data_IF_224151300014
#
_entry.id   IF_224151300014
#
_cell.length_a   1.000
_cell.length_b   1.000
_cell.length_c   1.000
_cell.angle_alpha   90.00
_cell.angle_beta   90.00
_cell.angle_gamma   90.00
#
_symmetry.space_group_name_H-M   'P 1'
#
loop_
_entity.id
_entity.type
_entity.pdbx_description
1 polymer ?
#
# COMPACT_ATOMS: atom_id res chain seq x y z
N UNK A 1 -43.47 24.16 -37.14
CA UNK A 1 -43.00 23.58 -35.83
C UNK A 1 -43.03 22.90 -34.61
N UNK A 2 -43.43 21.79 -34.92
CA UNK A 2 -43.77 20.90 -33.99
C UNK A 2 -42.68 20.61 -32.64
N UNK A 3 -42.60 21.18 -31.29
CA UNK A 3 -41.82 21.07 -30.28
C UNK A 3 -42.22 19.62 -29.72
N UNK A 4 -41.75 18.63 -29.93
CA UNK A 4 -42.44 17.26 -28.62
C UNK A 4 -40.79 17.31 -27.77
N UNK A 5 -41.77 17.74 -26.56
CA UNK A 5 -40.80 17.67 -25.56
C UNK A 5 -40.95 16.23 -24.91
N UNK A 6 -39.57 15.61 -24.79
CA UNK A 6 -39.70 13.76 -23.83
C UNK A 6 -39.51 14.19 -22.68
N UNK A 7 -40.53 14.04 -21.94
CA UNK A 7 -40.28 13.78 -20.23
C UNK A 7 -39.73 12.56 -20.12
N UNK A 8 -38.51 12.88 -19.48
CA UNK A 8 -37.41 11.88 -18.91
C UNK A 8 -38.40 11.71 -17.38
N UNK A 9 -39.09 10.78 -17.77
CA UNK A 9 -39.33 10.39 -16.41
C UNK A 9 -38.20 9.48 -15.38
N UNK A 10 -37.39 10.26 -15.02
CA UNK A 10 -36.27 9.54 -13.58
C UNK A 10 -37.56 8.59 -12.62
N UNK A 11 -37.15 7.17 -12.36
CA UNK A 11 -37.36 6.78 -11.54
C UNK A 11 -37.01 6.93 -10.20
N UNK A 12 -37.44 7.71 -9.13
CA UNK A 12 -37.35 8.40 -7.71
C UNK A 12 -37.16 6.49 -7.12
N UNK A 13 -35.94 6.40 -6.85
CA UNK A 13 -35.62 4.82 -6.07
C UNK A 13 -36.10 5.56 -4.94
N UNK A 14 -36.78 4.78 -4.63
CA UNK A 14 -37.23 4.97 -2.80
C UNK A 14 -35.77 4.16 -1.98
N UNK A 15 -35.70 4.62 -1.07
CA UNK A 15 -34.45 4.71 -0.52
C UNK A 15 -35.25 3.69 0.84
N UNK A 16 -35.06 2.39 0.95
CA UNK A 16 -35.51 0.89 1.19
C UNK A 16 -34.94 1.76 2.70
N UNK A 17 -35.41 2.10 3.68
CA UNK A 17 -35.15 1.86 5.26
C UNK A 17 -34.25 0.67 5.39
N UNK A 18 -32.39 0.57 5.22
CA UNK A 18 -32.05 -0.51 5.69
C UNK A 18 -32.71 -1.29 6.72
N UNK A 19 -33.33 -2.40 7.02
CA UNK A 19 -33.49 -3.09 8.22
C UNK A 19 -31.87 -3.32 8.76
N UNK A 20 -31.98 -2.91 9.73
CA UNK A 20 -30.92 -3.19 10.93
C UNK A 20 -30.26 -4.47 11.12
N UNK A 21 -29.65 -5.12 10.05
CA UNK A 21 -28.69 -6.28 9.80
C UNK A 21 -27.79 -6.33 10.56
N UNK A 22 -27.69 -6.68 12.10
CA UNK A 22 -26.77 -6.63 12.76
C UNK A 22 -25.24 -7.61 11.90
N UNK A 23 -24.65 -6.92 11.30
CA UNK A 23 -23.65 -7.78 10.20
C UNK A 23 -23.06 -8.63 11.62
N UNK A 24 -22.98 -9.82 11.71
CA UNK A 24 -22.09 -10.88 12.43
C UNK A 24 -20.55 -10.99 11.60
N UNK A 25 -20.12 -9.63 12.24
CA UNK A 25 -18.73 -10.05 12.13
C UNK A 25 -17.85 -11.06 12.35
N UNK A 26 -17.16 -11.91 11.40
CA UNK A 26 -16.02 -13.17 11.86
C UNK A 26 -15.11 -12.39 12.25
N UNK A 27 -14.54 -13.43 13.63
CA UNK A 27 -13.63 -13.20 13.74
C UNK A 27 -12.19 -13.49 13.12
N UNK A 28 -11.24 -13.42 12.50
CA UNK A 28 -9.90 -13.66 12.03
C UNK A 28 -8.86 -13.93 12.92
N UNK A 29 -8.32 -14.87 13.73
CA UNK A 29 -6.96 -15.05 14.56
C UNK A 29 -5.88 -15.02 13.65
N UNK A 30 -4.84 -14.06 13.99
CA UNK A 30 -3.58 -13.95 13.12
C UNK A 30 -2.53 -13.96 14.47
N UNK A 31 -1.47 -14.39 13.99
CA UNK A 31 0.28 -14.22 14.83
C UNK A 31 0.28 -13.08 14.27
N UNK A 32 0.73 -12.00 15.24
CA UNK A 32 1.87 -11.23 14.98
C UNK A 32 2.82 -11.35 15.75
N UNK A 33 4.35 -10.08 15.63
CA UNK A 33 5.66 -10.28 15.95
C UNK A 33 5.44 -8.34 15.72
N UNK A 34 6.40 -8.10 17.06
CA UNK A 34 6.20 -6.57 17.58
C UNK A 34 7.87 -6.33 16.79
N UNK A 35 8.13 -5.17 15.83
CA UNK A 35 9.19 -4.84 15.66
C UNK A 35 9.92 -4.23 16.71
N UNK A 36 10.93 -4.47 17.42
CA UNK A 36 11.46 -3.79 18.33
C UNK A 36 12.38 -2.37 18.05
N UNK A 37 13.03 -1.54 18.78
CA UNK A 37 13.48 -0.31 18.26
C UNK A 37 13.10 0.75 17.36
N UNK A 38 11.88 0.98 17.14
CA UNK A 38 11.08 1.47 16.18
C UNK A 38 10.95 2.71 16.93
N UNK A 39 11.08 3.96 16.48
CA UNK A 39 10.61 4.91 16.92
C UNK A 39 8.83 5.15 16.92
N UNK A 40 8.39 6.17 18.14
CA UNK A 40 7.20 6.37 18.76
C UNK A 40 6.38 6.73 17.34
N UNK A 41 6.21 7.67 16.40
CA UNK A 41 6.09 7.92 15.54
C UNK A 41 6.23 7.09 14.37
N UNK A 42 6.78 6.10 13.86
CA UNK A 42 7.23 5.05 12.91
C UNK A 42 5.58 5.09 12.66
N UNK A 43 5.95 4.32 11.40
CA UNK A 43 4.55 3.33 10.88
C UNK A 43 5.30 3.07 9.63
N UNK A 44 4.58 2.40 8.40
CA UNK A 44 4.06 1.52 7.51
C UNK A 44 3.45 2.40 6.38
N UNK A 45 4.41 2.21 5.08
CA UNK A 45 3.82 2.50 3.73
C UNK A 45 3.46 0.91 3.21
N UNK A 46 3.82 0.60 1.82
CA UNK A 46 3.96 -0.58 0.95
C UNK A 46 5.40 -1.47 0.64
N UNK A 47 6.11 -0.96 1.78
CA UNK A 47 7.38 -1.55 2.33
C UNK A 47 7.35 -2.91 2.41
N UNK A 48 7.00 -3.88 2.28
CA UNK A 48 7.04 -5.34 2.47
C UNK A 48 7.31 -6.45 1.46
N UNK A 49 8.15 -7.14 1.57
CA UNK A 49 8.49 -8.09 0.73
C UNK A 49 8.73 -9.07 1.15
N UNK A 50 8.25 -10.39 0.67
CA UNK A 50 8.62 -12.19 0.79
C UNK A 50 9.89 -12.21 -0.60
N UNK A 51 10.93 -12.57 0.09
CA UNK A 51 11.76 -12.80 -0.89
C UNK A 51 11.90 -14.52 -1.14
N UNK A 52 12.82 -14.74 -2.55
CA UNK A 52 13.31 -16.18 -2.11
C UNK A 52 13.68 -17.47 -1.39
N UNK A 53 14.30 -16.53 -0.78
CA UNK A 53 14.88 -17.32 0.64
C UNK A 53 14.28 -17.49 2.20
N UNK A 54 12.70 -17.33 1.71
CA UNK A 54 11.72 -17.25 2.24
C UNK A 54 12.03 -16.58 4.44
N UNK A 55 12.64 -15.14 3.95
CA UNK A 55 12.59 -13.93 4.45
C UNK A 55 11.42 -12.77 4.20
N UNK A 56 10.92 -12.40 5.03
CA UNK A 56 10.03 -10.96 4.60
C UNK A 56 11.23 -9.63 5.26
N UNK A 57 11.71 -9.03 4.16
CA UNK A 57 12.15 -7.32 4.67
C UNK A 57 11.24 -6.39 4.65
N UNK A 58 11.25 -5.53 5.64
CA UNK A 58 10.60 -4.64 5.47
C UNK A 58 11.18 -3.03 5.82
N UNK A 59 10.51 -2.09 5.51
CA UNK A 59 10.54 -0.61 5.58
C UNK A 59 9.52 0.09 6.18
N UNK A 60 10.70 1.03 7.39
CA UNK A 60 9.73 1.81 8.26
C UNK A 60 9.77 2.88 7.74
N UNK A 61 8.86 3.70 8.09
CA UNK A 61 8.62 5.26 7.65
C UNK A 61 8.04 6.23 9.34
N UNK A 62 8.57 7.03 9.62
CA UNK A 62 8.96 8.55 10.49
C UNK A 62 8.63 9.68 9.60
N UNK A 63 8.06 10.49 10.61
CA UNK A 63 7.84 12.00 10.28
C UNK A 63 8.87 13.24 11.37
N UNK A 64 9.71 11.91 11.93
CA UNK A 64 10.69 12.76 12.84
C UNK A 64 12.27 12.25 12.95
N UNK A 65 12.46 10.86 12.40
CA UNK A 65 13.42 10.05 12.35
C UNK A 65 13.83 9.67 11.07
N UNK A 66 14.93 8.84 11.07
CA UNK A 66 15.43 7.76 9.87
C UNK A 66 14.41 6.69 9.78
N UNK A 67 14.14 6.17 8.62
CA UNK A 67 13.54 5.06 8.34
C UNK A 67 14.53 3.86 8.79
N UNK A 68 13.94 3.05 9.14
CA UNK A 68 14.67 1.40 9.38
C UNK A 68 14.20 0.46 8.39
N UNK A 69 15.33 -0.81 8.15
CA UNK A 69 14.94 -1.85 7.18
C UNK A 69 14.82 -2.83 8.14
N UNK A 70 14.07 -3.85 8.29
CA UNK A 70 14.09 -5.26 9.24
C UNK A 70 13.88 -6.40 8.09
N UNK A 71 14.84 -7.46 8.71
CA UNK A 71 14.47 -8.80 8.28
C UNK A 71 13.58 -9.63 9.16
N UNK A 72 12.77 -10.22 8.94
CA UNK A 72 12.10 -11.68 9.53
C UNK A 72 12.22 -13.00 9.28
N UNK A 73 12.80 -13.98 9.66
CA UNK A 73 13.11 -14.97 9.04
C UNK A 73 11.52 -15.61 9.53
N UNK A 74 10.90 -16.40 8.64
CA UNK A 74 10.02 -16.87 8.80
C UNK A 74 10.06 -18.19 9.17
N UNK A 75 10.89 -19.33 9.47
CA UNK A 75 11.04 -20.45 9.50
C UNK A 75 11.59 -20.20 11.33
N UNK A 76 12.35 -19.60 11.61
CA UNK A 76 12.60 -19.13 13.25
C UNK A 76 11.60 -18.21 14.03
N UNK A 77 10.86 -17.40 13.51
CA UNK A 77 10.40 -16.39 13.82
C UNK A 77 11.08 -15.35 14.24
N UNK A 78 12.11 -15.25 14.00
CA UNK A 78 13.49 -14.24 14.36
C UNK A 78 13.44 -12.62 13.99
N UNK A 79 13.38 -12.01 14.34
CA UNK A 79 12.85 -10.49 13.92
C UNK A 79 15.01 -10.17 13.98
N UNK A 80 15.00 -9.08 12.63
CA UNK A 80 16.40 -8.42 13.02
C UNK A 80 16.06 -6.99 12.43
N UNK A 81 16.84 -6.17 13.51
CA UNK A 81 17.07 -5.06 12.76
C UNK A 81 18.36 -4.83 11.90
N UNK A 82 18.50 -4.60 10.47
CA UNK A 82 19.59 -4.67 9.48
C UNK A 82 20.44 -3.08 9.36
N UNK A 83 19.45 -2.24 9.25
CA UNK A 83 19.96 -0.69 9.17
C UNK A 83 19.02 0.34 9.69
N UNK A 84 19.61 1.39 10.14
CA UNK A 84 18.60 2.53 9.86
C UNK A 84 19.71 3.56 8.64
N UNK A 85 18.47 4.22 8.25
CA UNK A 85 19.27 4.74 6.80
C UNK A 85 20.09 6.09 7.15
N UNK A 86 19.80 7.15 8.21
CA UNK A 86 21.02 7.95 8.49
C UNK A 86 21.95 7.42 8.82
N UNK A 87 22.19 6.69 9.59
CA UNK A 87 22.79 6.04 10.17
C UNK A 87 24.19 5.24 9.15
N UNK A 88 23.18 4.65 8.15
CA UNK A 88 24.12 3.89 7.00
C UNK A 88 24.91 5.26 6.26
N UNK A 89 23.92 6.57 5.72
CA UNK A 89 24.66 7.51 5.12
C UNK A 89 25.30 8.28 5.56
N UNK A 90 26.06 8.04 6.85
CA UNK A 90 27.08 9.01 7.75
C UNK A 90 26.26 10.44 8.34
N UNK A 91 25.10 10.17 8.04
CA UNK A 91 23.74 12.21 8.87
C UNK A 91 24.07 12.03 9.87
N UNK A 92 23.84 11.14 10.43
CA UNK A 92 23.57 11.34 12.04
C UNK A 92 23.57 12.71 12.69
N UNK A 93 23.32 13.14 13.07
CA UNK A 93 24.12 14.40 14.01
C UNK A 93 24.26 15.64 13.37
N UNK A 94 24.58 15.28 11.75
CA UNK A 94 24.84 16.63 10.40
C UNK A 94 24.35 17.71 10.65
N UNK A 95 22.92 17.72 11.10
CA UNK A 95 21.82 18.96 10.69
C UNK A 95 21.62 18.54 9.25
N UNK A 96 21.82 17.16 8.70
CA UNK A 96 21.15 17.07 7.51
C UNK A 96 19.95 16.54 7.22
N UNK A 97 18.58 16.60 6.46
CA UNK A 97 17.50 16.11 6.50
C UNK A 97 17.40 14.99 6.04
N UNK A 98 16.58 14.29 6.86
CA UNK A 98 17.18 12.35 6.81
C UNK A 98 16.35 12.12 5.94
N UNK A 99 16.62 10.67 5.68
CA UNK A 99 15.73 9.93 4.29
C UNK A 99 14.72 8.77 5.71
N UNK A 100 13.55 9.27 5.47
CA UNK A 100 12.49 8.83 7.01
C UNK A 100 11.72 7.77 6.45
N UNK A 101 11.41 8.09 5.04
CA UNK A 101 10.85 7.18 4.93
C UNK A 101 11.52 5.91 3.68
N UNK A 102 11.01 4.90 3.46
CA UNK A 102 11.07 3.46 2.83
C UNK A 102 9.47 3.95 1.94
N UNK A 103 9.11 3.82 1.39
CA UNK A 103 7.51 4.14 0.81
C UNK A 103 7.32 2.95 -0.15
N UNK A 104 8.11 2.55 -1.03
CA UNK A 104 7.92 1.62 -2.31
C UNK A 104 7.90 -0.07 -1.74
N UNK A 105 7.48 -0.28 -2.49
CA UNK A 105 7.67 -2.11 -2.30
C UNK A 105 8.79 -2.36 -3.04
N UNK A 106 8.96 -3.31 -1.91
CA UNK A 106 10.72 -4.05 -2.51
C UNK A 106 10.42 -4.68 -3.59
N UNK A 107 11.77 -5.00 -4.36
CA UNK A 107 11.52 -6.07 -5.16
C UNK A 107 13.36 -6.91 -5.45
N UNK A 108 12.94 -7.86 -6.06
CA UNK A 108 13.89 -9.11 -5.91
C UNK A 108 15.01 -9.32 -7.02
N UNK A 109 16.03 -9.31 -7.28
CA UNK A 109 16.78 -9.60 -8.55
C UNK A 109 18.34 -9.98 -8.08
N UNK A 110 18.59 -11.18 -7.95
CA UNK A 110 20.16 -11.83 -7.76
C UNK A 110 20.60 -11.92 -6.30
N UNK A 111 20.20 -12.12 -5.50
CA UNK A 111 20.20 -12.42 -4.84
C UNK A 111 20.25 -11.36 -3.85
N UNK A 112 19.67 -10.26 -3.81
CA UNK A 112 19.38 -8.68 -3.62
C UNK A 112 17.89 -8.08 -3.50
N UNK A 113 17.53 -7.64 -2.30
CA UNK A 113 16.56 -6.73 -2.45
C UNK A 113 16.50 -5.31 -2.73
N UNK A 114 15.63 -5.13 -3.70
CA UNK A 114 15.97 -3.68 -3.94
C UNK A 114 15.04 -2.32 -3.04
N UNK A 115 15.47 -1.54 -3.16
CA UNK A 115 14.18 -0.37 -2.62
C UNK A 115 14.73 1.01 -2.75
N UNK A 116 13.88 2.03 -2.73
CA UNK A 116 14.43 3.29 -2.28
C UNK A 116 14.13 4.11 -0.96
N UNK A 117 14.84 5.13 -0.93
CA UNK A 117 14.52 6.11 0.04
C UNK A 117 13.33 7.08 -0.44
N UNK A 118 12.85 7.97 0.79
CA UNK A 118 11.97 9.13 0.53
C UNK A 118 12.40 9.90 1.80
N UNK A 119 12.08 11.54 1.45
CA UNK A 119 12.37 11.96 2.47
C UNK A 119 11.27 11.81 3.35
N UNK A 120 11.40 12.96 4.51
CA UNK A 120 10.68 12.64 5.75
C UNK A 120 9.21 13.08 5.29
N UNK A 121 8.94 14.00 5.18
CA UNK A 121 8.39 15.34 4.84
C UNK A 121 7.74 15.47 3.82
N UNK A 122 7.14 15.06 2.63
CA UNK A 122 6.30 15.40 1.48
C UNK A 122 7.84 16.38 0.39
N UNK A 123 9.08 16.26 1.17
CA UNK A 123 9.97 17.34 0.45
C UNK A 123 10.73 18.04 1.29
N UNK A 124 11.81 18.18 1.13
CA UNK A 124 12.55 18.95 2.11
C UNK A 124 12.03 20.37 2.13
N UNK A 125 12.19 20.84 3.61
CA UNK A 125 11.65 22.19 3.81
C UNK A 125 11.88 23.31 2.99
N UNK A 126 10.85 23.75 2.17
CA UNK A 126 11.33 25.20 0.95
C UNK A 126 12.78 26.03 1.68
N UNK A 127 12.76 25.91 2.88
CA UNK A 127 13.68 27.22 3.77
C UNK A 127 15.60 26.43 3.48
N UNK A 128 15.21 24.72 3.70
CA UNK A 128 16.80 24.63 3.93
C UNK A 128 17.35 22.98 3.11
N UNK A 129 16.90 22.76 1.64
CA UNK A 129 17.22 22.62 0.45
C UNK A 129 18.45 22.08 0.65
N UNK A 130 19.53 22.88 0.81
CA UNK A 130 20.96 22.74 0.65
C UNK A 130 21.25 21.64 2.27
N UNK A 131 20.21 21.04 3.07
CA UNK A 131 20.85 20.20 4.08
C UNK A 131 20.44 18.71 3.48
N UNK A 132 19.93 18.39 2.79
CA UNK A 132 19.30 17.51 2.29
C UNK A 132 20.29 16.72 0.78
N UNK A 133 20.82 15.49 1.31
CA UNK A 133 21.48 15.05 0.37
C UNK A 133 20.71 14.12 -0.72
N UNK A 134 19.66 14.34 -0.95
CA UNK A 134 18.43 13.45 -1.75
C UNK A 134 18.41 12.15 -1.18
N UNK A 135 17.56 11.42 -2.14
CA UNK A 135 17.19 9.79 -1.98
C UNK A 135 18.21 9.22 -2.59
N UNK A 136 18.41 7.95 -2.03
CA UNK A 136 19.38 7.11 -2.42
C UNK A 136 18.24 5.59 -2.90
N UNK A 137 19.20 4.84 -4.01
CA UNK A 137 18.64 3.46 -4.24
C UNK A 137 19.14 3.15 -3.03
N UNK A 138 18.66 1.51 -2.86
CA UNK A 138 19.46 0.17 -1.88
C UNK A 138 19.25 -0.54 -2.19
N UNK A 139 20.32 -1.13 -2.04
CA UNK A 139 20.14 -3.32 -1.82
C UNK A 139 20.15 -3.70 -0.40
N UNK A 140 19.84 -4.64 -0.36
CA UNK A 140 20.01 -5.87 0.85
C UNK A 140 20.47 -6.84 0.48
N UNK A 141 21.90 -7.65 0.87
CA UNK A 141 22.18 -8.93 0.27
C UNK A 141 21.40 -9.83 1.41
N UNK A 142 20.91 -10.75 -0.01
CA UNK A 142 19.94 -11.75 1.31
C UNK A 142 20.75 -12.62 1.83
N UNK A 143 21.94 -12.61 1.86
CA UNK A 143 22.77 -14.10 2.89
C UNK A 143 22.68 -13.43 3.62
N UNK A 144 23.95 -11.96 3.77
CA UNK A 144 24.14 -11.99 5.09
C UNK A 144 23.74 -10.80 5.75
N UNK A 145 22.48 -10.20 4.68
CA UNK A 145 21.29 -9.27 5.51
C UNK A 145 22.20 -7.21 5.22
N UNK A 146 23.23 -7.61 4.86
CA UNK A 146 24.10 -6.09 4.67
C UNK A 146 22.98 -5.52 3.86
N UNK A 147 23.09 -3.83 4.58
CA UNK A 147 22.65 -3.41 3.40
C UNK A 147 23.09 -1.92 2.49
N UNK A 148 23.57 -1.62 1.60
CA UNK A 148 24.15 -1.01 0.77
C UNK A 148 23.41 0.28 -0.04
N UNK A 149 23.65 1.46 0.19
CA UNK A 149 23.49 2.75 -0.48
C UNK A 149 23.69 2.67 -2.00
N UNK A 150 23.18 2.73 -3.21
CA UNK A 150 23.55 2.63 -4.40
C UNK A 150 23.79 4.22 -4.75
N UNK A 151 23.89 4.65 -6.25
CA UNK A 151 23.13 6.07 -6.70
C UNK A 151 22.49 6.52 -5.80
N UNK A 152 22.41 8.14 -6.02
CA UNK A 152 21.04 9.00 -5.77
C UNK A 152 20.31 8.59 -6.93
N UNK A 153 18.70 8.58 -6.20
CA UNK A 153 17.49 8.58 -7.08
C UNK A 153 17.30 10.16 -7.48
N UNK A 154 17.20 11.05 -6.75
CA UNK A 154 17.46 12.44 -6.63
C UNK A 154 18.20 13.33 -5.78
N UNK A 155 18.66 14.91 -6.14
CA UNK A 155 19.00 15.65 -5.01
C UNK A 155 18.22 16.16 -4.12
N UNK A 156 16.86 15.79 -4.73
CA UNK A 156 15.96 16.34 -3.86
C UNK A 156 14.68 15.85 -3.04
N UNK A 157 14.57 14.76 -4.52
CA UNK A 157 12.94 13.97 -4.34
C UNK A 157 13.30 12.48 -4.21
N UNK A 158 12.52 11.90 -3.71
CA UNK A 158 12.96 10.43 -2.48
C UNK A 158 11.61 10.10 -3.77
N UNK A 159 11.40 8.63 -4.29
CA UNK A 159 10.10 7.73 -4.81
C UNK A 159 8.78 7.57 -3.85
N UNK A 160 7.88 7.65 -4.34
CA UNK A 160 6.70 6.57 -3.76
C UNK A 160 6.28 5.54 -4.40
N UNK A 161 6.41 5.40 -5.70
CA UNK A 161 6.57 4.02 -6.30
C UNK A 161 7.69 3.61 -7.39
N UNK A 162 7.63 2.17 -7.35
CA UNK A 162 9.10 1.48 -7.82
C UNK A 162 8.35 0.12 -8.56
N UNK A 163 8.77 -0.15 -9.78
CA UNK A 163 8.70 -1.16 -10.58
C UNK A 163 10.09 -1.50 -10.76
N UNK A 164 10.37 -2.74 -11.54
CA UNK A 164 11.59 -3.64 -11.76
C UNK A 164 11.38 -4.24 -12.78
N UNK A 165 11.89 -4.03 -13.83
CA UNK A 165 12.27 -4.62 -15.50
C UNK A 165 13.80 -5.74 -15.12
N UNK A 166 12.84 -7.09 -14.53
CA UNK A 166 13.99 -7.64 -14.43
C UNK A 166 15.20 -7.98 -15.47
N UNK A 167 14.33 -8.30 -16.80
CA UNK A 167 14.79 -8.12 -18.04
C UNK A 167 15.95 -8.01 -18.54
N UNK A 168 15.84 -6.06 -18.46
CA UNK A 168 16.57 -4.95 -18.49
C UNK A 168 17.72 -4.75 -17.62
N UNK A 169 17.50 -5.58 -16.06
CA UNK A 169 18.08 -4.98 -15.19
C UNK A 169 18.13 -3.69 -14.76
N UNK A 170 16.28 -3.15 -14.93
CA UNK A 170 16.40 -1.56 -14.60
C UNK A 170 15.07 -1.62 -13.79
N UNK A 171 15.44 -0.30 -12.23
CA UNK A 171 14.46 -0.32 -11.69
C UNK A 171 13.59 0.99 -11.84
N UNK A 172 12.59 0.93 -12.26
CA UNK A 172 12.17 2.81 -12.01
C UNK A 172 11.17 2.88 -10.75
N UNK A 173 11.47 4.49 -10.65
CA UNK A 173 11.04 4.76 -9.19
C UNK A 173 10.27 6.18 -10.07
N UNK A 174 8.98 6.34 -9.51
CA UNK A 174 8.11 7.45 -9.49
C UNK A 174 8.56 8.52 -8.34
N UNK A 175 8.92 9.77 -8.57
CA UNK A 175 9.53 10.80 -7.51
C UNK A 175 8.12 11.23 -7.02
N UNK A 176 8.59 12.23 -5.99
CA UNK A 176 7.42 13.49 -5.22
C UNK A 176 6.94 13.83 -5.98
N UNK A 177 7.24 14.55 -7.39
CA UNK A 177 7.14 15.71 -8.18
C UNK A 177 6.48 15.04 -9.74
N UNK A 178 6.06 13.34 -9.99
CA UNK A 178 5.95 12.90 -10.64
C UNK A 178 6.87 12.92 -11.81
N UNK A 179 8.29 12.98 -11.45
CA UNK A 179 9.07 12.35 -12.33
C UNK A 179 9.50 11.29 -12.48
N UNK A 180 9.54 10.20 -13.80
CA UNK A 180 10.17 8.89 -13.60
C UNK A 180 11.57 8.53 -13.49
N UNK A 181 12.09 8.18 -12.87
CA UNK A 181 13.77 7.56 -12.66
C UNK A 181 13.63 6.42 -13.01
N UNK A 182 14.66 6.48 -13.69
CA UNK A 182 15.77 4.70 -14.51
C UNK A 182 16.64 4.63 -13.56
N UNK A 183 16.59 3.67 -12.94
CA UNK A 183 18.20 3.36 -12.30
C UNK A 183 18.86 2.06 -13.26
N UNK A 184 19.71 2.12 -13.60
CA UNK A 184 20.49 1.19 -13.91
C UNK A 184 21.63 0.02 -12.99
N UNK A 185 21.01 -1.28 -12.90
CA UNK A 185 21.73 -1.83 -11.62
C UNK A 185 22.96 -1.77 -11.76
N UNK A 186 23.22 -2.46 -12.94
CA UNK A 186 24.80 -3.04 -13.57
C UNK A 186 25.57 -1.47 -13.25
N UNK A 187 25.35 -0.64 -13.83
CA UNK A 187 26.34 0.55 -13.93
C UNK A 187 25.99 1.30 -12.44
N UNK A 188 25.17 1.57 -11.80
CA UNK A 188 24.79 1.89 -10.25
C UNK A 188 24.87 3.22 -11.07
N UNK A 189 24.11 3.70 -11.86
CA UNK A 189 23.60 5.25 -13.06
C UNK A 189 22.20 4.97 -12.65
N UNK A 190 21.44 6.27 -12.27
CA UNK A 190 20.19 7.07 -12.50
C UNK A 190 20.04 7.90 -13.55
N UNK A 191 18.62 7.96 -14.22
CA UNK A 191 18.22 8.88 -14.82
C UNK A 191 16.78 9.15 -14.82
N UNK A 192 17.18 10.39 -15.43
CA UNK A 192 15.76 10.89 -15.19
C UNK A 192 14.73 11.46 -16.73
N UNK A 193 13.77 10.27 -17.04
CA UNK A 193 12.97 10.33 -17.95
C UNK A 193 11.97 11.44 -18.43
N UNK A 194 11.86 12.03 -17.56
CA UNK A 194 10.75 13.42 -17.16
C UNK A 194 9.69 13.05 -16.80
N UNK A 195 9.19 14.20 -16.61
CA UNK A 195 7.32 13.84 -15.91
C UNK A 195 6.68 13.33 -16.10
N UNK A 196 5.95 12.81 -15.99
CA UNK A 196 5.01 11.45 -16.45
C UNK A 196 3.52 12.29 -15.77
N UNK A 197 3.53 13.00 -14.49
CA UNK A 197 2.14 13.06 -13.72
C UNK A 197 2.48 14.42 -13.09
N UNK A 198 1.45 15.16 -12.61
CA UNK A 198 1.08 16.60 -12.67
C UNK A 198 1.46 16.59 -10.64
N UNK A 199 1.67 15.68 -9.84
CA UNK A 199 1.62 16.09 -8.91
C UNK A 199 1.08 15.29 -7.23
N UNK A 200 0.37 14.71 -7.91
CA UNK A 200 0.00 14.10 -6.81
C UNK A 200 -0.29 12.12 -7.19
N UNK A 201 1.12 12.02 -6.44
CA UNK A 201 1.65 10.76 -6.93
C UNK A 201 1.23 9.41 -6.54
N UNK A 202 0.89 8.88 -7.59
CA UNK A 202 1.00 7.30 -7.73
C UNK A 202 2.05 6.81 -6.67
N UNK A 203 1.24 6.14 -5.75
CA UNK A 203 2.09 5.41 -5.02
C UNK A 203 2.48 3.82 -5.26
N UNK A 204 1.94 3.37 -5.84
CA UNK A 204 2.41 2.34 -7.25
C UNK A 204 2.47 2.23 -8.25
N UNK A 205 3.15 1.76 -8.96
CA UNK A 205 3.73 1.11 -10.54
C UNK A 205 4.07 0.22 -10.78
N UNK A 206 3.80 -0.51 -12.04
CA UNK A 206 4.23 -1.27 -12.04
C UNK A 206 4.88 -1.59 -13.84
N UNK A 207 5.48 -2.62 -14.06
CA UNK A 207 5.84 -3.50 -15.02
C UNK A 207 5.30 -4.49 -16.01
N UNK A 208 5.08 -4.57 -17.05
CA UNK A 208 4.47 -5.66 -17.38
C UNK A 208 5.39 -6.82 -18.28
N UNK A 209 5.45 -7.70 -18.69
CA UNK A 209 6.28 -8.61 -19.43
C UNK A 209 7.11 -7.88 -20.65
N UNK A 210 6.91 -7.03 -21.14
CA UNK A 210 7.69 -5.83 -22.08
C UNK A 210 8.90 -5.47 -21.43
N UNK A 211 8.53 -4.96 -19.92
CA UNK A 211 9.21 -3.95 -19.24
C UNK A 211 8.59 -2.77 -19.67
N UNK A 212 7.18 -2.28 -20.13
CA UNK A 212 6.52 -1.32 -19.96
C UNK A 212 6.25 -0.94 -18.62
N UNK A 213 6.27 -0.01 -18.40
CA UNK A 213 6.00 0.85 -17.08
C UNK A 213 4.81 1.70 -17.20
N UNK A 214 3.38 1.30 -15.97
CA UNK A 214 2.47 2.01 -15.91
C UNK A 214 2.41 3.03 -14.56
N UNK A 215 1.60 3.83 -15.04
CA UNK A 215 1.39 4.26 -13.47
C UNK A 215 -0.11 5.06 -14.28
N UNK A 216 -0.97 5.93 -12.91
CA UNK A 216 -2.25 6.92 -12.83
C UNK A 216 -1.93 7.82 -12.19
N UNK A 217 -2.78 9.07 -12.37
CA UNK A 217 -2.49 10.14 -11.75
C UNK A 217 -4.21 10.90 -11.98
N UNK A 218 -4.54 11.84 -10.97
CA UNK A 218 -6.12 12.39 -11.18
C UNK A 218 -6.42 13.13 -12.59
N UNK A 219 -7.39 12.98 -12.73
CA UNK A 219 -8.61 12.44 -12.83
C UNK A 219 -8.78 10.86 -13.04
N UNK A 220 -8.65 10.02 -12.91
CA UNK A 220 -8.06 8.13 -12.97
C UNK A 220 -7.17 8.44 -14.70
N UNK A 221 -6.59 8.95 -15.26
CA UNK A 221 -5.99 9.25 -16.19
C UNK A 221 -4.56 8.13 -15.76
N UNK A 222 -4.29 7.73 -16.93
CA UNK A 222 -2.84 6.29 -17.38
C UNK A 222 -2.29 6.76 -18.15
N UNK A 223 -0.66 6.89 -17.60
CA UNK A 223 0.73 6.81 -18.44
C UNK A 223 1.12 5.60 -18.73
N UNK A 224 1.98 4.84 -19.59
CA UNK A 224 2.68 4.04 -20.31
C UNK A 224 4.34 4.59 -20.34
N UNK A 225 5.41 4.24 -19.93
CA UNK A 225 6.67 4.49 -20.65
C UNK A 225 6.90 2.98 -21.65
N UNK A 226 7.31 3.53 -22.81
CA UNK A 226 7.98 2.15 -23.34
C UNK A 226 9.17 1.92 -23.67
N UNK A 227 10.08 1.23 -23.15
CA UNK A 227 11.67 1.01 -22.88
C UNK A 227 12.03 0.82 -24.27
N UNK A 228 11.62 0.53 -25.11
CA UNK A 228 11.90 0.13 -26.82
C UNK A 228 11.90 1.73 -27.28
N UNK A 229 10.80 2.42 -27.18
CA UNK A 229 10.37 2.97 -27.91
C UNK A 229 11.19 4.58 -27.07
N UNK A 230 11.66 4.17 -26.34
CA UNK A 230 12.15 4.96 -25.20
C UNK A 230 11.68 6.66 -24.70
N UNK A 231 10.13 6.08 -24.46
CA UNK A 231 8.62 7.64 -24.63
C UNK A 231 8.06 7.32 -23.80
N UNK A 232 7.57 8.22 -22.93
CA UNK A 232 5.98 8.29 -22.35
C UNK A 232 4.95 8.41 -22.81
N UNK A 233 3.82 7.36 -22.69
CA UNK A 233 2.41 7.69 -23.33
C UNK A 233 1.40 7.93 -22.41
N UNK A 234 0.53 9.44 -22.84
CA UNK A 234 -0.66 9.37 -21.84
C UNK A 234 -1.55 8.38 -23.25
N UNK A 235 -2.47 7.34 -21.85
CA UNK A 235 -2.97 6.43 -22.65
C UNK A 235 -4.81 7.24 -22.77
N UNK A 236 -4.37 8.03 -23.75
CA UNK A 236 -5.88 9.07 -23.87
C UNK A 236 -7.60 8.50 -23.90
N UNK A 237 -7.71 7.09 -24.38
CA UNK A 237 -8.85 6.49 -24.20
C UNK A 237 -8.82 5.30 -23.00
N UNK A 238 -8.04 5.57 -22.20
CA UNK A 238 -8.24 4.61 -21.28
C UNK A 238 -8.44 5.59 -19.97
N UNK A 239 -9.57 5.34 -19.07
CA UNK A 239 -9.68 5.88 -17.90
C UNK A 239 -10.11 4.80 -16.66
N UNK A 240 -9.46 5.35 -15.72
CA UNK A 240 -10.22 4.43 -14.05
C UNK A 240 -11.72 4.58 -14.05
N UNK A 241 -12.31 3.90 -13.58
CA UNK A 241 -13.74 3.97 -13.64
C UNK A 241 -14.02 4.85 -12.19
N UNK A 242 -13.58 5.86 -12.23
CA UNK A 242 -13.84 6.79 -10.64
C UNK A 242 -15.12 7.27 -10.60
N UNK A 243 -15.58 7.82 -9.70
CA UNK A 243 -16.72 8.83 -8.92
C UNK A 243 -16.58 9.88 -9.05
N UNK A 244 -16.52 11.01 -10.06
CA UNK A 244 -16.24 12.43 -9.08
C UNK A 244 -16.91 13.18 -8.60
N UNK A 245 -16.42 13.77 -7.24
CA UNK A 245 -17.64 14.27 -6.31
C UNK A 245 -17.38 15.59 -6.80
N UNK A 246 -18.62 16.30 -6.55
CA UNK A 246 -18.70 17.68 -6.93
C UNK A 246 -18.28 18.89 -5.93
N UNK A 247 -17.33 18.35 -5.06
CA UNK A 247 -16.81 18.58 -4.39
C UNK A 247 -15.29 18.50 -4.15
N UNK A 248 -14.80 17.59 -4.76
CA UNK A 248 -13.31 17.17 -5.39
C UNK A 248 -13.14 18.55 -7.02
N UNK A 249 -14.34 18.76 -7.52
CA UNK A 249 -14.18 19.44 -8.96
C UNK A 249 -13.70 20.89 -8.49
N UNK A 250 -13.68 21.65 -7.36
CA UNK A 250 -12.62 22.96 -6.87
C UNK A 250 -11.70 22.22 -7.37
N UNK A 251 -11.23 21.30 -7.75
CA UNK A 251 -9.72 21.54 -8.31
C UNK A 251 -9.61 18.82 -7.59
N UNK A 252 -10.05 18.69 -8.88
CA UNK A 252 -9.98 17.30 -9.57
C UNK A 252 -8.25 16.92 -9.36
N UNK A 253 -7.20 17.45 -10.07
CA UNK A 253 -6.33 16.99 -10.09
C UNK A 253 -5.41 17.19 -8.51
N UNK A 254 -5.69 17.86 -7.91
CA UNK A 254 -5.21 17.27 -6.46
C UNK A 254 -6.03 15.93 -5.75
N UNK A 255 -6.94 15.40 -6.05
CA UNK A 255 -7.71 14.25 -5.31
C UNK A 255 -7.10 12.95 -5.75
N UNK A 256 -6.23 12.60 -4.33
CA UNK A 256 -5.66 11.31 -4.64
C UNK A 256 -6.76 10.23 -4.09
N UNK A 257 -7.80 10.57 -4.29
CA UNK A 257 -8.69 9.22 -4.55
C UNK A 257 -9.24 8.76 -5.89
N UNK A 258 -8.95 9.86 -7.01
CA UNK A 258 -8.95 9.56 -8.60
C UNK A 258 -8.11 8.71 -8.85
N UNK A 259 -7.34 8.13 -8.36
CA UNK A 259 -6.02 7.57 -8.96
C UNK A 259 -6.47 6.15 -8.28
N UNK A 260 -5.66 5.01 -8.75
CA UNK A 260 -4.89 3.66 -8.05
C UNK A 260 -4.24 3.78 -6.95
N UNK A 261 -5.08 3.50 -5.56
CA UNK A 261 -3.92 3.51 -5.02
C UNK A 261 -2.94 2.48 -4.68
N UNK A 262 -3.32 1.07 -4.75
CA UNK A 262 -2.23 -0.02 -5.01
C UNK A 262 -2.56 -0.92 -6.24
N UNK A 263 -1.62 -1.27 -7.39
CA UNK A 263 -1.55 -2.07 -8.10
C UNK A 263 -0.63 -3.08 -8.38
N UNK A 264 -0.87 -4.50 -8.47
CA UNK A 264 -0.33 -5.49 -8.66
C UNK A 264 -0.24 -6.25 -10.08
N UNK A 265 1.63 -6.38 -10.76
CA UNK A 265 0.97 -7.38 -11.90
C UNK A 265 0.71 -8.95 -11.49
N UNK A 266 0.12 -9.97 -12.25
CA UNK A 266 -0.24 -11.02 -11.97
C UNK A 266 0.27 -11.68 -12.94
N UNK A 267 1.89 -12.54 -13.17
CA UNK A 267 2.26 -13.41 -14.27
C UNK A 267 1.80 -14.57 -14.37
N UNK A 268 0.72 -14.83 -13.90
CA UNK A 268 -0.47 -15.88 -14.10
C UNK A 268 -0.99 -15.60 -15.14
N UNK A 269 -2.20 -14.72 -15.17
CA UNK A 269 -2.81 -13.94 -15.88
C UNK A 269 -2.48 -13.27 -17.06
N UNK A 270 -1.17 -12.77 -16.71
CA UNK A 270 -0.34 -11.63 -17.54
C UNK A 270 -2.17 -10.19 -17.54
N UNK A 271 -2.00 -9.45 -16.55
CA UNK A 271 -2.40 -8.94 -16.11
C UNK A 271 -2.23 -8.04 -14.73
N UNK A 272 -2.62 -6.62 -14.61
CA UNK A 272 -2.45 -5.66 -13.03
C UNK A 272 -3.94 -6.05 -12.90
N UNK A 273 -4.29 -5.97 -11.36
CA UNK A 273 -5.21 -6.01 -10.50
C UNK A 273 -5.09 -4.62 -9.65
N UNK A 274 -5.54 -3.36 -9.63
CA UNK A 274 -5.64 -2.49 -8.57
C UNK A 274 -6.77 -2.36 -7.92
N UNK A 275 -6.58 -1.01 -6.59
CA UNK A 275 -7.82 -0.79 -6.21
C UNK A 275 -8.29 0.66 -6.28
N UNK A 276 -8.97 1.54 -6.26
CA UNK A 276 -8.96 2.73 -6.79
C UNK A 276 -9.16 3.34 -5.55
N UNK A 277 -8.13 4.95 -5.29
CA UNK A 277 -7.99 5.04 -3.89
C UNK A 277 -9.92 5.94 -3.11
N UNK A 278 -10.07 6.04 -3.92
CA UNK A 278 -11.53 6.82 -3.36
C UNK A 278 -12.51 5.82 -2.98
N UNK A 279 -12.74 4.74 -3.77
CA UNK A 279 -13.59 4.01 -3.68
C UNK A 279 -13.43 2.37 -3.27
N UNK A 280 -12.39 2.16 -2.96
CA UNK A 280 -11.95 0.41 -2.80
C UNK A 280 -12.41 -0.20 -3.81
N UNK A 281 -12.20 0.17 -4.89
CA UNK A 281 -13.12 -0.71 -6.71
C UNK A 281 -12.09 -1.28 -6.65
N UNK A 282 -11.76 -2.59 -6.92
CA UNK A 282 -11.04 -3.74 -7.70
C UNK A 282 -11.48 -3.82 -8.83
N UNK A 283 -10.34 -3.02 -9.38
CA UNK A 283 -10.25 -3.32 -11.46
C UNK A 283 -8.91 -4.26 -11.45
N UNK A 284 -9.30 -4.94 -12.84
CA UNK A 284 -8.14 -5.30 -13.34
C UNK A 284 -7.90 -4.69 -14.83
N UNK A 285 -6.69 -4.56 -15.09
CA UNK A 285 -5.89 -4.15 -16.15
C UNK A 285 -5.34 -5.00 -17.07
N UNK A 286 -6.33 -5.22 -18.28
CA UNK A 286 -5.57 -5.72 -19.73
C UNK A 286 -4.44 -5.46 -20.14
N UNK A 287 -2.88 -5.03 -20.02
CA UNK A 287 -2.62 -4.09 -21.06
C UNK A 287 -2.36 -4.58 -22.29
N UNK A 288 -2.95 -5.79 -22.72
CA UNK A 288 -2.71 -6.73 -23.95
C UNK A 288 -3.91 -6.69 -24.71
N UNK A 289 -5.02 -6.19 -24.73
CA UNK A 289 -6.03 -5.84 -25.15
C UNK A 289 -6.09 -4.19 -25.54
N UNK A 290 -6.71 -4.24 -27.15
CA UNK A 290 -6.59 -3.44 -27.41
C UNK A 290 -5.31 -2.50 -27.97
N UNK A 291 -5.41 -1.48 -28.50
CA UNK A 291 -4.02 -0.44 -28.43
C UNK A 291 -3.88 0.38 -27.10
N UNK A 292 -4.74 0.54 -26.25
CA UNK A 292 -4.23 0.74 -25.05
C UNK A 292 -4.43 -0.01 -23.71
N UNK A 293 -4.91 -1.10 -23.93
CA UNK A 293 -5.59 -2.03 -22.80
C UNK A 293 -6.78 -1.70 -22.53
N UNK A 294 -7.24 -2.65 -21.34
CA UNK A 294 -8.99 -2.55 -20.82
C UNK A 294 -8.86 -2.45 -19.12
N UNK A 295 -9.32 -1.75 -18.78
CA UNK A 295 -9.96 -1.32 -17.78
C UNK A 295 -11.50 -2.12 -17.57
N UNK A 296 -11.44 -3.23 -16.85
CA UNK A 296 -12.15 -4.22 -16.28
C UNK A 296 -13.06 -3.83 -14.47
N UNK A 297 -13.65 -3.17 -14.28
CA UNK A 297 -14.51 -3.05 -12.71
C UNK A 297 -15.07 -4.55 -12.69
N UNK A 298 -14.33 -4.99 -11.26
CA UNK A 298 -14.63 -6.18 -10.63
C UNK A 298 -15.39 -6.29 -9.26
N UNK A 299 -14.86 -5.41 -8.16
CA UNK A 299 -15.65 -5.82 -7.12
C UNK A 299 -15.40 -4.35 -6.14
N UNK A 300 -16.27 -3.71 -5.31
CA UNK A 300 -15.82 -3.24 -3.98
C UNK A 300 -15.43 -4.19 -2.77
N UNK A 301 -14.19 -3.52 -2.88
CA UNK A 301 -13.34 -4.41 -1.97
C UNK A 301 -13.40 -3.46 -0.35
N UNK A 302 -14.35 -2.26 -0.26
CA UNK A 302 -14.07 -2.00 1.22
C UNK A 302 -15.21 -2.51 2.38
N UNK A 303 -14.75 -2.26 3.61
CA UNK A 303 -15.62 -3.07 4.48
C UNK A 303 -17.10 -2.78 4.68
N UNK A 304 -17.84 -4.06 5.05
CA UNK A 304 -19.16 -4.33 5.03
C UNK A 304 -19.83 -2.52 5.05
N UNK A 305 -19.52 -2.26 6.21
CA UNK A 305 -20.48 -0.36 6.74
C UNK A 305 -20.08 0.32 5.67
N UNK A 306 -19.66 0.23 4.39
CA UNK A 306 -19.37 1.39 3.66
C UNK A 306 -19.84 1.13 1.83
N UNK A 307 -20.49 -0.19 2.12
CA UNK A 307 -21.06 -0.97 0.75
C UNK A 307 -22.57 -0.52 0.87
N UNK A 308 -22.82 -0.07 -0.69
CA UNK A 308 -24.44 0.35 -1.24
C UNK A 308 -24.16 1.66 -0.84
N UNK A 309 -23.60 2.37 -0.17
CA UNK A 309 -23.38 3.95 0.39
C UNK A 309 -22.86 4.90 -0.01
N UNK A 310 -22.67 6.06 -0.21
CA UNK A 310 -22.57 7.03 -0.67
C UNK A 310 -20.64 6.71 -1.31
N UNK A 311 -20.57 6.59 -2.14
CA UNK A 311 -18.88 6.53 -2.49
C UNK A 311 -18.13 7.30 -1.85
N UNK A 312 -18.33 8.64 -2.11
CA UNK A 312 -17.77 9.20 -1.03
C UNK A 312 -17.43 9.28 0.36
N UNK A 313 -18.14 8.79 1.29
CA UNK A 313 -17.88 8.37 2.51
C UNK A 313 -17.08 7.24 2.99
N UNK A 314 -16.89 6.35 1.71
CA UNK A 314 -15.55 5.29 1.65
C UNK A 314 -14.60 5.89 1.80
N UNK A 315 -13.52 5.50 3.06
CA UNK A 315 -12.29 5.96 3.41
C UNK A 315 -11.97 5.34 2.16
N UNK A 316 -10.22 6.49 2.25
CA UNK A 316 -9.38 6.15 1.31
C UNK A 316 -8.57 4.77 1.27
N UNK A 317 -8.40 4.35 0.31
CA UNK A 317 -7.82 2.56 0.09
C UNK A 317 -6.86 2.56 0.88
N UNK A 318 -6.18 1.57 1.27
CA UNK A 318 -4.70 1.37 1.83
C UNK A 318 -4.04 0.66 0.59
N UNK A 319 -2.87 0.42 1.21
CA UNK A 319 -1.33 -0.43 0.07
C UNK A 319 -1.32 -1.96 0.56
N UNK A 320 -2.71 -2.05 1.51
CA UNK A 320 -2.62 -3.61 2.04
C UNK A 320 -3.57 -4.79 0.75
N UNK A 321 -2.60 -4.70 -0.25
CA UNK A 321 -3.67 -5.62 -1.24
C UNK A 321 -2.25 -6.48 -1.30
N UNK A 322 -2.05 -8.16 -1.92
CA UNK A 322 -1.65 -8.75 -2.20
C UNK A 322 -2.30 -10.23 -2.89
N UNK A 323 -1.87 -10.41 -4.13
CA UNK A 323 -2.33 -11.66 -4.66
C UNK A 323 -1.89 -13.36 -4.44
N UNK A 324 -2.52 -13.84 -3.71
CA UNK A 324 -1.57 -15.20 -3.53
C UNK A 324 -1.89 -15.93 -4.50
N UNK A 325 -0.50 -16.35 -5.23
CA UNK A 325 -1.13 -17.37 -6.50
C UNK A 325 -1.19 -19.00 -5.89
N UNK A 326 -1.31 -19.35 -4.80
CA UNK A 326 -1.56 -20.70 -4.63
C UNK A 326 -2.65 -20.97 -4.59
N UNK A 327 -3.68 -20.29 -4.11
CA UNK A 327 -5.49 -20.01 -3.88
C UNK A 327 -5.90 -18.99 -5.02
N UNK A 328 -5.11 -18.45 -5.91
CA UNK A 328 -5.38 -17.61 -7.13
C UNK A 328 -6.63 -16.58 -6.49
N UNK A 329 -6.30 -16.18 -4.83
CA UNK A 329 -7.33 -14.77 -4.49
C UNK A 329 -6.50 -13.87 -4.60
N UNK A 330 -7.03 -12.54 -4.54
CA UNK A 330 -6.72 -10.83 -3.65
C UNK A 330 -7.24 -11.28 -2.46
N UNK A 331 -6.09 -10.66 -1.51
CA UNK A 331 -6.13 -10.20 -0.06
C UNK A 331 -6.02 -9.33 -0.30
N UNK A 332 -7.10 -8.39 0.49
CA UNK A 332 -7.02 -6.76 0.37
C UNK A 332 -7.45 -6.81 2.24
N UNK A 333 -6.52 -5.50 2.73
CA UNK A 333 -7.39 -4.81 4.14
C UNK A 333 -7.53 -3.42 4.14
N UNK A 334 -9.40 -3.25 3.91
CA UNK A 334 -9.56 -1.67 3.58
C UNK A 334 -9.90 -1.33 5.04
N UNK A 335 -9.70 0.44 5.15
CA UNK A 335 -9.51 1.09 6.28
C UNK A 335 -10.90 0.88 6.66
N UNK A 336 -11.38 0.59 8.37
CA UNK A 336 -12.50 0.78 8.50
C UNK A 336 -12.31 1.68 9.98
N UNK A 337 -13.07 2.49 9.36
CA UNK A 337 -13.39 4.07 10.44
C UNK A 337 -14.58 3.68 11.55
N UNK A 338 -14.36 3.68 12.57
CA UNK A 338 -15.42 3.85 13.77
C UNK A 338 -16.57 3.76 13.63
N UNK A 339 -17.17 3.20 12.40
CA UNK A 339 -18.84 2.85 12.65
C UNK A 339 -18.80 1.32 12.63
N UNK A 340 -18.08 0.91 13.21
CA UNK A 340 -18.60 -0.12 14.04
C UNK A 340 -18.80 -0.51 15.58
N UNK A 341 -20.00 -0.42 16.14
CA UNK A 341 -20.62 -0.18 17.30
C UNK A 341 -19.13 -1.33 18.27
N UNK A 342 -18.54 -0.60 19.11
CA UNK A 342 -17.14 -1.06 19.43
C UNK A 342 -17.61 -2.40 21.06
N UNK A 343 -18.61 -2.20 21.23
CA UNK A 343 -19.52 -2.83 22.22
C UNK A 343 -19.71 -3.90 21.89
N UNK A 344 -20.23 -3.77 20.52
CA UNK A 344 -20.91 -5.60 20.18
C UNK A 344 -19.67 -6.04 19.45
N UNK A 345 -17.84 -5.81 19.34
CA UNK A 345 -17.20 -6.34 18.68
C UNK A 345 -16.42 -6.57 19.51
N UNK A 346 -16.36 -6.06 21.17
CA UNK A 346 -15.69 -6.30 22.09
C UNK A 346 -16.16 -7.35 23.17
N UNK A 347 -17.57 -7.25 23.08
CA UNK A 347 -18.02 -8.54 23.96
C UNK A 347 -18.11 -10.22 23.29
N UNK A 348 -17.88 -9.85 21.98
CA UNK A 348 -17.94 -11.41 20.76
C UNK A 348 -16.39 -11.57 21.18
N UNK A 349 -15.49 -10.81 21.06
CA UNK A 349 -13.77 -10.71 21.17
C UNK A 349 -13.27 -11.17 22.16
N UNK A 350 -14.44 -11.16 23.34
CA UNK A 350 -13.80 -12.16 25.20
C UNK A 350 -13.01 -10.76 25.31
N UNK A 351 -13.05 -9.21 25.38
CA UNK A 351 -12.17 -8.32 25.78
C UNK A 351 -12.94 -8.06 27.17
N UNK A 352 -13.64 -8.20 27.00
CA UNK A 352 -13.99 -8.01 28.68
C UNK A 352 -13.87 -6.84 29.70
N UNK A 353 -14.09 -5.85 29.82
CA UNK A 353 -13.66 -5.11 31.02
C UNK A 353 -13.01 -3.39 30.79
N UNK A 354 -12.49 -3.43 29.66
CA UNK A 354 -11.99 -1.64 29.64
C UNK A 354 -12.42 -1.02 28.83
N UNK A 355 -13.43 -0.56 28.74
CA UNK A 355 -13.32 0.94 27.71
C UNK A 355 -12.23 1.27 26.99
N UNK A 356 -11.52 0.88 25.42
CA UNK A 356 -10.54 0.97 25.18
C UNK A 356 -10.81 2.74 25.51
N UNK A 357 -9.35 2.73 25.93
CA UNK A 357 -9.28 4.22 26.31
C UNK A 357 -8.93 4.87 24.94
N UNK A 358 -10.15 6.27 24.58
CA UNK A 358 -10.01 6.92 22.88
C UNK A 358 -8.27 6.95 23.42
N UNK A 359 -7.74 6.42 22.12
CA UNK A 359 -6.33 7.15 22.21
C UNK A 359 -6.65 8.09 21.20
N UNK A 360 -6.35 9.52 21.97
CA UNK A 360 -6.71 10.71 21.15
C UNK A 360 -8.02 11.08 20.40
N UNK A 361 -8.51 11.89 21.33
CA UNK A 361 -10.48 12.11 21.03
C UNK A 361 -10.88 13.01 19.83
N UNK A 362 -10.01 12.24 18.49
CA UNK A 362 -10.59 12.54 17.24
C UNK A 362 -10.04 11.53 16.48
N UNK A 363 -9.71 10.38 16.20
CA UNK A 363 -9.56 8.92 15.88
C UNK A 363 -10.42 8.04 16.18
N UNK A 364 -11.54 7.87 15.03
CA UNK A 364 -12.29 6.61 15.41
C UNK A 364 -11.39 5.56 15.69
N UNK A 365 -11.83 4.24 16.55
CA UNK A 365 -10.96 2.96 16.50
C UNK A 365 -11.17 2.66 15.24
N UNK A 366 -9.85 2.17 14.43
CA UNK A 366 -10.59 1.83 13.04
C UNK A 366 -9.91 -0.15 13.25
N UNK A 367 -10.72 -0.79 13.11
CA UNK A 367 -10.02 -2.29 12.57
C UNK A 367 -9.34 -2.51 11.47
N UNK A 368 -8.87 -3.68 11.73
CA UNK A 368 -8.05 -4.65 10.00
C UNK A 368 -9.15 -5.45 10.04
N UNK A 369 -10.30 -4.99 8.80
CA UNK A 369 -10.75 -6.33 8.66
C UNK A 369 -10.64 -6.58 7.11
N UNK A 370 -10.55 -8.08 6.89
CA UNK A 370 -9.81 -8.63 6.21
C UNK A 370 -11.15 -9.38 4.84
N UNK A 371 -10.90 -8.52 3.17
CA UNK A 371 -11.75 -9.21 2.50
C UNK A 371 -10.43 -10.26 1.27
N UNK A 372 -11.55 -10.53 0.52
CA UNK A 372 -10.58 -11.82 -0.65
C UNK A 372 -11.77 -11.18 -1.55
N UNK A 373 -11.16 -11.60 -2.83
CA UNK A 373 -11.52 -11.71 -4.26
C UNK A 373 -10.88 -13.28 -5.12
N UNK A 374 -11.54 -14.03 -5.17
CA UNK A 374 -11.51 -14.97 -6.33
C UNK A 374 -10.88 -14.61 -7.61
N UNK A 375 -10.19 -14.97 -8.15
CA UNK A 375 -9.64 -14.52 -9.30
C UNK A 375 -10.22 -15.20 -10.31
N UNK A 376 -10.54 -16.71 -9.97
CA UNK A 376 -11.29 -17.90 -10.73
C UNK A 376 -12.72 -18.33 -10.71
N UNK A 377 -13.52 -17.38 -9.60
CA UNK A 377 -14.81 -17.54 -10.06
C UNK A 377 -15.87 -16.25 -9.78
N UNK A 378 -14.25 -14.87 -9.74
CA UNK A 378 -14.98 -13.47 -10.06
C UNK A 378 -15.90 -13.18 -8.24
N UNK A 379 -16.05 -13.92 -7.02
CA UNK A 379 -16.37 -14.22 -6.01
C UNK A 379 -15.55 -13.25 -4.93
N UNK A 380 -16.80 -12.21 -4.46
CA UNK A 380 -15.89 -11.32 -3.35
C UNK A 380 -16.09 -12.10 -2.11
N UNK A 381 -15.42 -11.96 -0.84
CA UNK A 381 -15.55 -12.80 0.19
C UNK A 381 -15.14 -11.96 1.51
N UNK A 382 -16.20 -11.51 2.59
CA UNK A 382 -15.46 -10.93 3.60
C UNK A 382 -15.18 -11.88 5.03
N UNK A 383 -13.70 -11.81 5.18
CA UNK A 383 -12.53 -12.99 5.85
C UNK A 383 -13.83 -12.50 7.02
N UNK A 384 -13.39 -11.75 7.81
CA UNK A 384 -13.59 -10.61 8.59
C UNK A 384 -12.71 -9.88 9.39
N UNK A 385 -12.66 -9.40 10.59
CA UNK A 385 -11.86 -8.56 11.86
C UNK A 385 -10.55 -9.35 12.18
N UNK A 386 -9.63 -9.10 11.74
CA UNK A 386 -7.83 -9.65 11.89
C UNK A 386 -7.78 -9.33 13.65
N UNK A 387 -7.38 -10.59 14.19
CA UNK A 387 -7.48 -10.19 15.81
C UNK A 387 -6.12 -11.01 16.17
N UNK A 388 -5.19 -10.86 16.76
CA UNK A 388 -4.07 -11.18 17.29
C UNK A 388 -4.66 -12.04 18.43
N UNK A 389 -4.38 -13.53 18.24
CA UNK A 389 -4.28 -13.94 19.20
C UNK A 389 -4.03 -14.18 20.89
N UNK A 390 -3.10 -12.77 21.20
CA UNK A 390 -2.92 -12.84 22.34
C UNK A 390 -3.67 -11.38 23.10
N UNK A 391 -4.71 -11.09 22.14
CA UNK A 391 -5.90 -10.82 22.45
C UNK A 391 -5.12 -8.78 22.30
N UNK A 392 -4.50 -8.52 21.76
CA UNK A 392 -4.11 -7.35 20.89
C UNK A 392 -4.93 -7.25 19.71
N UNK A 393 -4.48 -5.73 19.24
CA UNK A 393 -5.54 -5.44 17.84
C UNK A 393 -4.48 -4.86 16.99
N UNK A 394 -5.09 -5.56 15.90
CA UNK A 394 -4.48 -4.95 14.51
C UNK A 394 -5.44 -3.72 14.10
N UNK A 395 -4.71 -2.50 13.90
CA UNK A 395 -5.08 -1.62 13.09
C UNK A 395 -3.78 -1.00 12.58
N UNK A 396 -4.61 -0.04 11.32
CA UNK A 396 -4.00 0.53 10.29
C UNK A 396 -3.21 -0.43 9.81
N UNK A 397 -3.42 -1.09 8.73
CA UNK A 397 -2.41 -2.29 8.09
C UNK A 397 -2.25 -1.74 6.57
N UNK A 398 -1.15 -1.32 6.27
CA UNK A 398 -0.51 -0.59 5.17
C UNK A 398 0.17 -1.07 3.93
N UNK A 399 0.45 -2.34 4.44
CA UNK A 399 1.41 -2.87 3.07
C UNK A 399 1.11 -4.59 3.48
N UNK A 400 0.93 -5.55 2.87
CA UNK A 400 0.48 -6.94 2.48
C UNK A 400 1.45 -7.73 1.35
N UNK A 401 1.99 -8.92 1.82
CA UNK A 401 2.93 -9.74 0.64
C UNK A 401 2.29 -11.22 1.23
N UNK A 402 2.48 -12.22 0.20
CA UNK A 402 1.90 -13.72 0.57
C UNK A 402 3.64 -14.73 0.21
N UNK A 403 3.87 -15.57 1.39
CA UNK A 403 4.88 -16.34 1.23
C UNK A 403 4.38 -17.24 -0.31
N UNK A 404 5.72 -18.13 -0.44
CA UNK A 404 5.52 -19.32 -0.61
C UNK A 404 4.20 -20.51 -0.35
N UNK A 405 3.54 -20.39 0.96
CA UNK A 405 2.67 -21.41 1.39
C UNK A 405 1.88 -20.62 1.22
N UNK A 406 1.20 -19.23 0.89
CA UNK A 406 0.19 -18.95 0.20
C UNK A 406 -0.65 -18.38 2.36
N UNK A 407 0.74 -17.94 2.85
CA UNK A 407 0.13 -17.14 4.15
C UNK A 407 0.27 -15.85 3.38
N UNK A 408 -0.08 -14.93 4.22
CA UNK A 408 -0.45 -13.70 3.98
C UNK A 408 -0.27 -12.98 4.97
N UNK A 409 1.16 -12.24 4.62
CA UNK A 409 1.98 -11.54 5.88
C UNK A 409 1.40 -9.97 5.33
N UNK A 410 1.36 -9.23 6.38
CA UNK A 410 1.07 -7.50 6.36
C UNK A 410 2.04 -7.14 7.19
N UNK A 411 1.69 -5.50 7.16
CA UNK A 411 2.67 -5.05 8.45
C UNK A 411 1.80 -3.98 8.66
N UNK A 412 1.65 -2.87 10.12
CA UNK A 412 0.59 -1.82 10.43
C UNK A 412 1.22 -2.41 12.31
N UNK A 413 0.35 -1.60 12.09
CA UNK A 413 0.25 -0.95 14.00
C UNK A 413 -0.96 -2.15 15.04
N UNK A 414 -0.40 -2.06 15.71
CA UNK A 414 -1.15 -3.17 16.69
C UNK A 414 -0.99 -1.95 18.17
N UNK A 415 -2.33 -2.57 18.82
CA UNK A 415 -2.10 -2.20 19.75
C UNK A 415 -2.42 -3.33 21.12
N UNK A 416 -1.20 -3.41 21.74
CA UNK A 416 -0.75 -4.22 22.32
C UNK A 416 -2.09 -4.75 23.62
N UNK A 417 -2.19 -6.08 24.30
CA UNK A 417 -2.71 -5.87 25.64
C UNK A 417 -1.53 -5.36 26.45
N UNK A 418 -2.66 -5.70 27.74
CA UNK A 418 -1.81 -5.74 28.47
C UNK A 418 -0.63 -6.91 28.90
N UNK A 419 -1.08 -8.34 28.53
CA UNK A 419 -0.32 -9.17 28.74
C UNK A 419 0.49 -9.14 27.49
N UNK A 420 0.21 -8.71 25.97
CA UNK A 420 1.39 -8.95 25.26
C UNK A 420 2.42 -7.47 25.66
N UNK A 421 2.08 -6.78 26.52
CA UNK A 421 2.84 -5.20 26.54
C UNK A 421 3.79 -5.47 27.96
N UNK A 422 3.24 -6.51 28.75
CA UNK A 422 4.55 -7.16 29.25
C UNK A 422 5.32 -8.15 29.06
N UNK A 423 5.41 -8.88 27.77
CA UNK A 423 6.45 -9.97 27.17
C UNK A 423 7.24 -8.98 25.97
N UNK A 424 6.35 -8.23 25.37
CA UNK A 424 7.24 -7.51 24.29
C UNK A 424 7.69 -6.46 25.16
N UNK A 425 7.27 -6.01 25.73
CA UNK A 425 7.84 -4.35 25.87
C UNK A 425 7.05 -3.01 25.10
N UNK A 426 8.11 -2.27 25.37
CA UNK A 426 7.68 -0.76 24.13
C UNK A 426 6.26 -0.09 24.19
N UNK A 427 5.55 0.43 23.38
CA UNK A 427 4.54 1.37 23.49
C UNK A 427 3.44 0.16 23.40
N UNK A 428 1.91 1.11 23.89
CA UNK A 428 1.16 0.02 23.69
C UNK A 428 0.40 0.51 22.07
N UNK A 429 0.73 1.05 21.69
CA UNK A 429 0.40 1.09 19.90
C UNK A 429 1.98 1.06 19.10
N UNK A 430 2.16 -0.06 18.74
CA UNK A 430 3.54 -0.73 18.46
C UNK A 430 3.30 -1.30 16.42
N UNK A 431 4.16 -1.03 16.11
CA UNK A 431 4.67 -1.37 14.47
C UNK A 431 4.52 -2.61 14.58
N UNK A 432 4.52 -3.65 14.06
CA UNK A 432 4.37 -4.95 13.78
C UNK A 432 4.33 -5.59 12.59
N UNK A 433 4.03 -7.12 12.37
CA UNK A 433 4.20 -8.01 11.40
C UNK A 433 3.14 -8.97 11.75
N UNK A 434 2.31 -8.97 10.81
CA UNK A 434 0.99 -10.01 10.93
C UNK A 434 0.88 -11.12 10.16
N UNK A 435 0.28 -12.24 10.29
CA UNK A 435 0.21 -13.04 9.75
C UNK A 435 -0.82 -14.22 9.36
N UNK A 436 -1.55 -13.98 8.27
CA UNK A 436 -2.66 -14.98 8.06
C UNK A 436 -2.67 -16.02 7.60
N UNK A 437 -3.25 -17.37 7.63
CA UNK A 437 -3.01 -18.62 7.43
C UNK A 437 -4.18 -19.07 6.67
N UNK A 438 -4.62 -18.70 5.55
CA UNK A 438 -6.03 -19.02 4.51
C UNK A 438 -6.28 -20.42 4.48
N UNK A 439 -4.99 -21.71 5.34
CA UNK A 439 -5.14 -22.60 4.91
C UNK A 439 -5.12 -23.14 6.13
N UNK A 440 -4.78 -22.55 7.35
CA UNK A 440 -4.99 -23.36 8.59
C UNK A 440 -6.76 -23.89 9.06
N UNK A 441 -7.12 -25.10 9.69
CA UNK A 441 -8.38 -25.20 10.00
C UNK A 441 -8.70 -24.59 11.48
#
# INVERSE_FOLDING_TARGET
>A
MTIIVILVIIPVLNAQKSEDKTIKLKIVPVRHYIFSKTDRDAHFWSAIYIASNNKVYVGTSTHASAASVYEFDIATSTMRHLANLTVLLDELGKGIWTNGKIHVKMQELDGYVYFSSFCEDNGPPAIDAGSYNGAYWFRINMETGKVEPLARVSSLWGTTGQAMDKNRRIIYGLDEIGHLRRYFIDENYTEDLGRVDDWDVCRTIFTDEAGNVYGSYPPGLIWKYDPEKERIFNLEFLRLPITIDSRSMANPMLDRRAQWRIIEWDPVDKVAYGIIGGSNLLFKFDVNKGPEGEIIPLAQMCAPAYRGGNPFDVPHATLAMTINQKDRKIYYIPVTRGDFDYDLVSTEIGITGKKAVPSQANRPSSYSFLVTYDLKTGVREDVGILVPTDGSYARGMEGAATDKDGKVWFVGSFEQSDEALKINGGFRSALGLGCYDPFSK
#
